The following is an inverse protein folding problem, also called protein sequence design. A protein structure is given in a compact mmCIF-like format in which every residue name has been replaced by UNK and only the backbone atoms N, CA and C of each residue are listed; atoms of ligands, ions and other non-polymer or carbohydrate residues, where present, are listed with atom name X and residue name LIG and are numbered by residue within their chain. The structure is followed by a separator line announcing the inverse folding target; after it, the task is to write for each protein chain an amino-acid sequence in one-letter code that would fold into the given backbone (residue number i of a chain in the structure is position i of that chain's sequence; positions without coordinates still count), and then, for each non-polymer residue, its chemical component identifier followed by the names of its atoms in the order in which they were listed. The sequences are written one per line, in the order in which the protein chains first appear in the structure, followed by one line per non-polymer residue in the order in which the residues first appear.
data_IF_463607847247
#
_entry.id   IF_463607847247
#
_cell.length_a   1.000
_cell.length_b   1.000
_cell.length_c   1.000
_cell.angle_alpha   90.00
_cell.angle_beta   90.00
_cell.angle_gamma   90.00
#
_symmetry.space_group_name_H-M   'P 1'
#
loop_
_entity.id
_entity.type
_entity.pdbx_description
1 polymer ?
#
# COMPACT_ATOMS: atom_id res chain seq x y z
N UNK A 1 3.68 5.11 3.60
CA UNK A 1 4.52 4.32 2.92
C UNK A 1 5.23 2.93 3.93
N UNK A 2 5.82 3.17 4.97
CA UNK A 2 6.02 2.09 6.25
C UNK A 2 5.13 1.07 6.23
N UNK A 3 4.15 1.25 7.20
CA UNK A 3 3.00 0.29 7.28
C UNK A 3 2.24 -0.02 5.89
N UNK A 4 1.74 0.72 4.95
CA UNK A 4 1.46 -0.20 3.48
C UNK A 4 2.38 -0.61 3.05
N UNK A 5 3.48 -0.41 2.72
CA UNK A 5 5.30 -1.65 2.39
C UNK A 5 5.17 -2.40 3.26
N UNK A 6 5.04 -2.56 4.63
CA UNK A 6 5.09 -3.64 5.50
C UNK A 6 3.44 -4.73 5.03
N UNK A 7 2.81 -4.36 5.16
CA UNK A 7 1.51 -4.61 4.96
C UNK A 7 1.84 -5.45 3.40
N UNK A 8 2.14 -4.73 2.44
CA UNK A 8 1.78 -5.79 1.19
C UNK A 8 3.03 -6.71 1.28
N UNK A 9 4.32 -6.44 1.54
CA UNK A 9 5.42 -7.44 1.87
C UNK A 9 4.88 -8.31 2.49
N UNK A 10 4.10 -8.36 3.70
CA UNK A 10 3.55 -9.80 4.34
C UNK A 10 2.71 -10.62 3.55
N UNK A 11 1.68 -9.47 3.20
CA UNK A 11 1.11 -10.65 2.17
C UNK A 11 1.89 -11.47 0.98
N UNK A 12 2.54 -11.06 0.55
CA UNK A 12 3.65 -11.57 -0.73
C UNK A 12 4.15 -12.55 0.21
N UNK A 13 4.70 -12.55 1.35
CA UNK A 13 5.29 -13.52 2.17
C UNK A 13 4.91 -14.27 2.58
N UNK A 14 3.45 -13.73 3.06
CA UNK A 14 2.54 -15.52 3.18
C UNK A 14 2.21 -16.25 2.37
N UNK A 15 2.36 -15.45 0.81
CA UNK A 15 2.22 -16.34 -0.08
C UNK A 15 3.68 -17.15 -0.63
N UNK A 16 4.81 -16.85 -0.64
CA UNK A 16 5.89 -17.48 -0.47
C UNK A 16 6.10 -18.61 0.21
N UNK A 17 6.11 -18.61 1.95
CA UNK A 17 5.69 -19.99 2.46
C UNK A 17 4.87 -20.60 3.08
N UNK A 18 3.56 -19.99 2.54
CA UNK A 18 2.26 -20.46 2.50
C UNK A 18 2.53 -21.87 1.72
N UNK A 19 1.28 -22.20 1.74
CA UNK A 19 1.23 -23.61 0.52
C UNK A 19 0.33 -22.99 -0.88
N UNK A 20 0.86 -23.21 -1.88
CA UNK A 20 0.72 -22.32 -3.09
C UNK A 20 -0.12 -23.11 -3.78
N UNK A 21 -1.10 -24.19 -3.51
CA UNK A 21 -2.02 -25.07 -3.71
C UNK A 21 -3.24 -24.42 -3.00
N UNK A 22 -3.44 -23.66 -2.30
CA UNK A 22 -4.54 -22.97 -1.50
C UNK A 22 -4.86 -21.74 -1.01
N UNK A 23 -4.89 -20.87 -2.31
CA UNK A 23 -4.62 -19.17 -2.18
C UNK A 23 -5.96 -18.63 -1.44
N UNK A 24 -7.14 -19.39 -1.51
CA UNK A 24 -8.55 -19.11 -0.72
C UNK A 24 -7.90 -19.52 0.70
N UNK A 25 -7.58 -20.71 1.13
CA UNK A 25 -7.13 -21.02 2.58
C UNK A 25 -6.14 -19.71 3.23
N UNK A 26 -5.11 -18.84 2.34
CA UNK A 26 -4.34 -17.88 3.01
C UNK A 26 -5.35 -17.13 2.65
N UNK A 27 -6.08 -16.20 1.72
CA UNK A 27 -7.10 -15.50 2.21
C UNK A 27 -7.63 -15.23 3.29
N UNK A 28 -8.14 -16.91 3.76
CA UNK A 28 -9.03 -17.06 5.03
C UNK A 28 -8.20 -16.11 5.98
N UNK A 29 -6.85 -16.97 6.15
CA UNK A 29 -6.38 -16.37 7.07
C UNK A 29 -5.83 -14.72 7.71
N UNK A 30 -5.76 -14.50 6.68
CA UNK A 30 -5.32 -12.56 6.18
C UNK A 30 -7.12 -12.72 6.84
N UNK A 31 -8.00 -12.55 6.12
CA UNK A 31 -9.36 -12.56 6.70
C UNK A 31 -9.32 -12.30 7.94
N UNK A 32 -9.10 -13.34 8.19
CA UNK A 32 -9.81 -13.99 9.92
C UNK A 32 -8.91 -13.22 11.15
N UNK A 33 -7.58 -12.60 10.45
CA UNK A 33 -6.79 -11.96 11.11
C UNK A 33 -6.98 -10.63 11.66
N UNK A 34 -7.40 -10.18 9.99
CA UNK A 34 -8.09 -8.77 10.21
C UNK A 34 -9.14 -8.54 10.76
N UNK A 35 -10.44 -9.33 10.84
CA UNK A 35 -11.42 -9.50 11.39
C UNK A 35 -11.28 -9.51 12.71
N UNK A 36 -10.09 -10.45 13.20
CA UNK A 36 -9.40 -10.26 15.13
C UNK A 36 -9.56 -8.95 15.53
N UNK A 37 -8.45 -8.54 14.53
CA UNK A 37 -7.96 -7.13 15.04
C UNK A 37 -8.76 -6.30 15.00
N UNK A 38 -10.03 -5.93 13.87
CA UNK A 38 -11.01 -5.28 13.75
C UNK A 38 -11.93 -4.94 15.44
N UNK A 39 -12.05 -6.15 15.53
CA UNK A 39 -12.59 -5.99 16.49
C UNK A 39 -12.37 -5.69 18.25
N UNK A 40 -10.81 -6.71 17.74
CA UNK A 40 -10.24 -6.15 19.34
C UNK A 40 -9.54 -4.36 19.32
N UNK A 41 -9.17 -4.31 18.10
CA UNK A 41 -8.50 -2.72 18.07
C UNK A 41 -9.40 -2.22 19.23
N UNK A 42 -10.92 -1.67 18.58
CA UNK A 42 -11.30 -0.87 19.55
C UNK A 42 -11.55 -1.36 21.31
N UNK A 43 -12.00 -2.16 21.34
CA UNK A 43 -12.22 -2.96 22.72
C UNK A 43 -10.48 -2.37 23.27
N UNK A 44 -9.31 -3.16 23.29
CA UNK A 44 -7.97 -2.72 23.64
C UNK A 44 -7.78 -1.23 24.12
N UNK A 45 -8.19 -0.77 22.68
CA UNK A 45 -7.74 0.81 22.74
C UNK A 45 -8.71 1.72 23.43
N UNK A 46 -9.45 1.08 23.50
CA UNK A 46 -10.82 2.15 24.50
C UNK A 46 -10.45 2.13 26.24
N UNK A 47 -10.31 0.80 26.90
CA UNK A 47 -9.94 -0.32 27.93
C UNK A 47 -8.48 0.73 28.41
N UNK A 48 -7.07 1.22 27.31
CA UNK A 48 -6.13 1.39 27.80
C UNK A 48 -6.43 2.73 27.62
N UNK A 49 -7.12 3.69 27.13
CA UNK A 49 -7.68 4.81 27.39
C UNK A 49 -8.09 5.67 28.33
N UNK A 50 -9.16 4.51 29.05
CA UNK A 50 -9.99 4.55 30.25
C UNK A 50 -8.75 4.38 31.64
N UNK A 51 -7.74 3.61 31.45
CA UNK A 51 -7.36 3.09 32.57
C UNK A 51 -5.82 3.62 32.62
N UNK A 52 -5.03 4.39 31.17
CA UNK A 52 -3.76 4.52 31.51
C UNK A 52 -3.70 5.67 30.08
N UNK A 53 -2.25 6.37 30.58
CA UNK A 53 -2.16 7.68 29.07
C UNK A 53 -2.19 6.89 28.03
N UNK A 54 -2.16 8.20 26.82
CA UNK A 54 -2.15 7.28 25.57
C UNK A 54 -0.70 6.80 24.64
N UNK A 55 0.07 7.35 25.64
CA UNK A 55 1.43 6.89 25.73
C UNK A 55 1.47 4.99 25.44
N UNK A 56 0.56 4.69 26.49
CA UNK A 56 1.20 2.43 26.50
C UNK A 56 0.16 2.25 25.15
N UNK A 57 -0.54 3.51 24.26
CA UNK A 57 -0.80 2.27 22.84
C UNK A 57 0.27 2.52 22.11
N UNK A 58 1.45 3.60 21.95
CA UNK A 58 2.59 3.00 21.66
C UNK A 58 4.05 2.11 21.98
N UNK A 59 3.62 1.54 23.26
CA UNK A 59 4.23 1.33 24.17
C UNK A 59 4.32 -0.70 23.70
N UNK A 60 2.66 -0.67 23.59
CA UNK A 60 2.12 -1.86 23.35
C UNK A 60 2.79 -2.37 21.92
N UNK A 61 3.08 -1.42 20.96
CA UNK A 61 3.45 -1.37 19.76
C UNK A 61 4.91 -1.92 19.44
N UNK A 62 5.41 -1.86 20.68
CA UNK A 62 7.25 -1.68 20.41
C UNK A 62 7.25 -3.78 21.06
N UNK A 63 6.43 -4.58 21.84
CA UNK A 63 7.19 -5.73 22.11
C UNK A 63 6.55 -6.29 20.61
N UNK A 64 5.29 -5.78 20.52
CA UNK A 64 4.92 -6.52 19.09
C UNK A 64 5.84 -6.47 17.56
N UNK A 65 6.31 -5.50 17.72
CA UNK A 65 7.10 -5.12 16.52
C UNK A 65 8.06 -6.02 17.01
N UNK A 66 9.26 -5.96 18.00
CA UNK A 66 10.16 -6.77 18.70
C UNK A 66 9.87 -8.43 17.96
N UNK A 67 8.77 -8.56 18.85
CA UNK A 67 8.42 -10.26 18.02
C UNK A 67 8.35 -10.66 16.69
N UNK A 68 7.55 -9.41 15.80
CA UNK A 68 7.60 -10.09 14.58
C UNK A 68 9.03 -9.64 13.65
N UNK A 69 10.33 -9.31 14.29
CA UNK A 69 11.32 -9.00 13.68
C UNK A 69 12.32 -10.27 14.10
N UNK A 70 11.86 -11.15 15.18
CA UNK A 70 12.06 -11.98 15.88
C UNK A 70 11.47 -13.12 14.81
N UNK A 71 10.52 -13.29 14.31
CA UNK A 71 9.90 -14.29 13.53
C UNK A 71 10.47 -14.40 11.88
N UNK A 72 10.42 -13.16 11.81
CA UNK A 72 10.92 -12.82 10.58
C UNK A 72 12.18 -12.99 9.76
N UNK A 73 13.33 -12.89 11.32
CA UNK A 73 14.66 -13.04 10.93
C UNK A 73 15.00 -14.82 11.56
N UNK A 74 14.55 -15.52 12.11
CA UNK A 74 14.12 -16.82 12.38
C UNK A 74 13.70 -18.23 11.44
N UNK A 75 12.39 -17.68 10.81
CA UNK A 75 11.30 -18.27 10.07
C UNK A 75 11.43 -18.35 8.30
N UNK A 76 12.58 -17.14 8.36
CA UNK A 76 12.31 -16.67 6.56
C UNK A 76 13.38 -17.80 6.24
N UNK A 77 13.27 -18.18 4.46
CA UNK A 77 13.72 -19.30 4.26
C UNK A 77 15.38 -18.61 4.06
N UNK A 78 16.56 -18.75 4.33
CA UNK A 78 17.49 -18.56 4.01
C UNK A 78 17.53 -18.51 2.46
N UNK A 79 17.27 -17.79 1.74
CA UNK A 79 17.56 -17.72 0.16
C UNK A 79 18.86 -16.66 0.07
N UNK A 80 19.73 -17.51 -0.77
CA UNK A 80 20.95 -16.30 -1.19
C UNK A 80 20.67 -15.37 -1.58
N UNK A 81 20.25 -14.23 -0.78
CA UNK A 81 19.45 -12.92 -1.58
C UNK A 81 21.06 -12.19 -1.53
N UNK A 82 21.63 -12.66 -2.57
CA UNK A 82 22.38 -11.71 -3.38
C UNK A 82 21.82 -10.53 -4.16
N UNK A 83 22.51 -9.35 -3.08
CA UNK A 83 21.94 -8.19 -3.73
C UNK A 83 20.79 -7.25 -3.25
N UNK A 84 20.30 -7.51 -1.66
CA UNK A 84 20.23 -5.93 -0.80
C UNK A 84 20.26 -4.84 -1.68
N UNK A 85 21.81 -4.54 -2.03
CA UNK A 85 21.55 -3.17 -2.19
C UNK A 85 22.55 -2.82 -3.90
N UNK A 86 21.97 -3.58 -4.81
CA UNK A 86 22.38 -3.86 -6.61
C UNK A 86 22.12 -2.37 -6.89
N UNK A 87 22.36 -0.81 -7.03
CA UNK A 87 22.21 0.09 -7.46
C UNK A 87 21.65 0.08 -8.65
N UNK A 88 21.39 -1.16 -9.53
CA UNK A 88 20.49 -2.24 -10.46
C UNK A 88 18.93 -1.39 -10.21
N UNK A 89 18.68 -2.23 -8.52
CA UNK A 89 17.45 -2.53 -8.42
C UNK A 89 16.92 -0.96 -7.81
N UNK A 90 18.12 -0.24 -7.33
CA UNK A 90 17.62 1.11 -7.04
C UNK A 90 17.14 2.25 -8.49
N UNK A 91 17.65 1.85 -9.55
CA UNK A 91 17.86 2.52 -10.75
C UNK A 91 16.57 2.13 -11.60
N UNK A 92 15.77 0.88 -11.13
CA UNK A 92 14.62 0.33 -11.51
C UNK A 92 13.23 0.42 -10.57
N UNK A 93 13.28 1.57 -10.10
CA UNK A 93 12.16 2.04 -9.54
C UNK A 93 11.62 3.33 -10.02
N UNK A 94 10.36 2.84 -10.27
CA UNK A 94 9.33 4.53 -11.26
C UNK A 94 9.27 5.42 -10.08
N UNK A 95 10.36 6.06 -9.88
CA UNK A 95 10.29 7.30 -9.16
C UNK A 95 9.40 8.47 -9.79
N UNK A 96 9.04 8.29 -10.82
CA UNK A 96 8.80 9.47 -11.54
C UNK A 96 6.99 9.07 -11.80
N UNK A 97 6.59 7.52 -11.76
CA UNK A 97 5.57 7.38 -12.02
C UNK A 97 4.88 7.42 -10.47
N UNK A 98 5.51 6.88 -9.42
CA UNK A 98 5.47 6.60 -8.12
C UNK A 98 5.25 8.03 -7.55
N UNK A 99 5.59 8.72 -8.29
CA UNK A 99 5.26 10.84 -7.42
C UNK A 99 4.16 11.15 -8.40
N UNK A 100 3.74 10.48 -9.05
CA UNK A 100 2.31 10.92 -9.99
C UNK A 100 1.68 10.67 -9.30
N UNK A 101 1.53 9.17 -9.30
CA UNK A 101 0.68 8.44 -8.34
C UNK A 101 0.02 9.20 -6.95
N UNK A 102 1.61 9.22 -6.21
CA UNK A 102 0.91 10.01 -4.73
C UNK A 102 1.07 11.31 -4.46
N UNK A 103 0.97 12.13 -5.66
CA UNK A 103 0.28 13.20 -5.91
C UNK A 103 -1.05 13.41 -6.67
N UNK A 104 -1.99 12.48 -7.12
CA UNK A 104 -2.53 12.01 -7.98
C UNK A 104 -3.75 11.69 -6.74
N UNK A 105 -3.11 10.68 -6.28
CA UNK A 105 -4.30 9.98 -5.30
C UNK A 105 -4.25 11.07 -3.61
N UNK A 106 -3.32 11.93 -3.61
CA UNK A 106 -3.04 12.85 -2.42
C UNK A 106 -3.89 13.82 -2.36
N UNK A 107 -3.94 14.58 -3.76
CA UNK A 107 -4.84 15.35 -3.96
C UNK A 107 -6.33 15.44 -4.17
N UNK A 108 -6.96 14.03 -4.98
CA UNK A 108 -8.12 13.37 -4.87
C UNK A 108 -8.79 13.44 -3.28
N UNK A 109 -7.92 12.84 -2.06
CA UNK A 109 -8.43 12.73 -1.08
C UNK A 109 -8.68 13.31 -0.55
N UNK A 110 -7.25 15.11 -0.77
CA UNK A 110 -7.57 16.02 0.36
C UNK A 110 -8.92 16.61 -0.47
N UNK A 111 -9.33 16.46 -1.95
CA UNK A 111 -10.19 17.28 -2.14
C UNK A 111 -11.40 16.83 -1.79
N UNK A 112 -11.98 15.63 -1.44
CA UNK A 112 -12.92 14.62 -1.15
C UNK A 112 -13.06 14.88 0.17
N UNK A 113 -11.83 14.87 0.94
CA UNK A 113 -11.74 15.23 2.44
C UNK A 113 -12.33 16.47 3.02
N UNK A 114 -12.07 17.39 2.13
CA UNK A 114 -12.03 18.74 2.52
C UNK A 114 -13.59 19.49 1.91
N UNK A 115 -14.64 18.89 1.33
CA UNK A 115 -15.71 18.90 0.19
C UNK A 115 -16.28 17.78 1.42
N UNK A 116 -16.16 16.80 2.21
CA UNK A 116 -16.77 16.09 3.09
C UNK A 116 -16.78 16.78 4.58
N UNK A 117 -16.21 17.65 4.88
CA UNK A 117 -15.85 18.19 6.32
C UNK A 117 -16.70 19.71 6.65
N UNK A 118 -17.84 20.11 5.27
CA UNK A 118 -18.32 21.30 5.31
C UNK A 118 -17.66 22.66 5.49
N UNK A 119 -16.16 22.53 5.36
CA UNK A 119 -15.10 23.49 6.04
C UNK A 119 -14.84 24.35 4.58
N UNK A 120 -14.85 23.78 3.68
CA UNK A 120 -15.56 24.34 1.97
C UNK A 120 -16.59 24.48 1.48
N UNK A 121 -17.08 24.93 0.51
CA UNK A 121 -17.92 24.51 -0.54
C UNK A 121 -17.75 24.02 -1.63
N UNK A 122 -18.26 22.55 -2.39
CA UNK A 122 -18.01 22.02 -3.47
C UNK A 122 -17.18 23.23 -4.45
N UNK A 123 -17.78 24.33 -5.04
CA UNK A 123 -17.41 24.80 -5.65
C UNK A 123 -16.25 26.10 -5.61
N UNK A 124 -15.87 26.02 -4.40
CA UNK A 124 -14.46 26.57 -3.59
C UNK A 124 -12.97 26.23 -4.92
N UNK A 125 -12.31 27.58 -5.17
CA UNK A 125 -11.45 27.20 -6.39
C UNK A 125 -10.37 26.16 -5.57
N UNK A 126 -10.15 26.09 -4.58
CA UNK A 126 -9.23 25.31 -3.70
C UNK A 126 -9.88 23.91 -4.09
N UNK A 127 -10.98 22.92 -4.15
CA UNK A 127 -11.74 21.83 -4.32
C UNK A 127 -11.36 21.68 -5.65
N UNK A 128 -11.68 22.91 -6.18
CA UNK A 128 -11.93 22.61 -8.35
C UNK A 128 -10.46 22.64 -8.61
N UNK A 129 -9.37 23.05 -8.28
CA UNK A 129 -8.20 23.06 -8.36
C UNK A 129 -7.45 22.18 -7.91
N UNK A 130 -7.37 21.55 -6.69
CA UNK A 130 -6.91 20.00 -5.99
C UNK A 130 -7.70 18.59 -6.98
N UNK A 131 -9.00 18.77 -7.23
CA UNK A 131 -9.64 18.21 -8.41
C UNK A 131 -9.05 18.13 -10.13
N UNK A 132 -8.46 19.26 -10.61
CA UNK A 132 -7.77 19.60 -11.88
C UNK A 132 -6.82 18.73 -11.28
N UNK A 133 -5.97 18.87 -10.68
CA UNK A 133 -4.65 18.58 -10.31
C UNK A 133 -4.45 16.80 -10.32
N UNK A 134 -5.62 16.68 -9.34
CA UNK A 134 -5.82 15.29 -9.65
C UNK A 134 -5.87 14.55 -10.77
N UNK A 135 -6.86 14.65 -11.46
CA UNK A 135 -6.86 14.32 -13.08
C UNK A 135 -6.10 14.69 -13.57
N UNK A 136 -5.47 15.53 -13.64
CA UNK A 136 -3.84 16.02 -14.76
C UNK A 136 -3.01 14.95 -14.83
N UNK A 137 -2.92 14.87 -12.81
CA UNK A 137 -1.56 13.76 -12.63
C UNK A 137 -2.14 12.52 -13.31
N UNK A 138 -3.05 12.14 -12.96
CA UNK A 138 -3.98 10.49 -13.64
C UNK A 138 -3.21 10.36 -15.10
N UNK A 139 -3.88 12.14 -15.71
CA UNK A 139 -3.71 11.42 -17.13
C UNK A 139 -2.09 11.77 -17.54
N UNK A 140 -1.66 12.03 -16.86
CA UNK A 140 0.31 12.12 -17.06
C UNK A 140 0.53 10.53 -16.59
N UNK A 141 0.29 10.15 -15.66
CA UNK A 141 0.42 8.77 -14.90
C UNK A 141 0.37 7.48 -16.18
N UNK A 142 -1.15 7.54 -16.84
CA UNK A 142 -1.18 7.00 -17.78
C UNK A 142 -0.65 6.71 -18.95
N UNK A 143 -0.18 8.59 -19.09
CA UNK A 143 0.56 8.43 -20.43
C UNK A 143 1.87 7.81 -20.30
N UNK A 144 2.76 8.39 -18.86
CA UNK A 144 3.54 7.65 -18.58
C UNK A 144 4.19 6.33 -18.56
N UNK A 145 3.06 5.26 -18.09
CA UNK A 145 2.71 3.76 -18.05
C UNK A 145 2.98 3.55 -19.49
N UNK A 146 2.16 4.04 -20.48
CA UNK A 146 1.56 3.75 -21.70
C UNK A 146 3.08 3.78 -22.76
N UNK A 147 3.49 4.90 -22.30
CA UNK A 147 5.32 5.10 -22.97
C UNK A 147 6.22 4.19 -22.43
N UNK A 148 6.41 3.83 -21.12
CA UNK A 148 7.26 2.91 -20.52
C UNK A 148 7.11 1.57 -21.01
N UNK A 149 5.67 0.97 -21.72
CA UNK A 149 5.24 0.03 -22.07
C UNK A 149 5.68 -0.03 -23.42
N UNK A 150 5.10 1.46 -24.61
CA UNK A 150 5.58 1.11 -25.84
C UNK A 150 7.23 1.67 -26.12
N UNK A 151 7.82 1.70 -25.41
CA UNK A 151 9.28 1.91 -25.20
C UNK A 151 9.54 1.11 -23.63
N UNK A 152 9.86 -0.29 -23.82
CA UNK A 152 11.10 -0.63 -22.87
C UNK A 152 12.34 -0.23 -22.26
N UNK A 153 12.19 0.92 -21.75
CA UNK A 153 13.66 1.50 -21.17
C UNK A 153 14.06 0.17 -20.03
N UNK A 154 15.19 -0.56 -20.60
CA UNK A 154 15.38 -1.52 -20.10
C UNK A 154 15.96 -2.06 -18.67
N UNK A 155 15.69 -0.59 -17.95
CA UNK A 155 15.74 -0.36 -16.55
C UNK A 155 14.99 -0.09 -15.50
N UNK A 156 13.74 0.15 -16.48
CA UNK A 156 12.62 0.89 -15.09
C UNK A 156 11.53 -0.48 -15.16
N UNK A 157 11.11 -0.47 -14.15
CA UNK A 157 9.46 -1.64 -13.39
C UNK A 157 8.46 -0.04 -13.37
N UNK A 158 7.53 -0.98 -14.15
CA UNK A 158 6.19 -0.09 -14.23
C UNK A 158 5.81 -0.25 -13.13
N UNK A 159 4.95 0.69 -12.40
CA UNK A 159 4.74 0.29 -11.00
C UNK A 159 2.80 -0.31 -11.29
N UNK A 160 2.41 -0.07 -12.70
CA UNK A 160 1.02 -0.86 -13.07
C UNK A 160 1.29 -1.52 -14.62
N UNK A 161 1.82 -2.45 -14.43
CA UNK A 161 1.98 -3.17 -16.31
C UNK A 161 0.72 -3.26 -16.35
N UNK A 162 -0.04 -2.48 -17.20
CA UNK A 162 -1.25 -2.39 -18.31
C UNK A 162 -1.46 -3.84 -18.73
N UNK A 163 -0.47 -4.51 -19.23
CA UNK A 163 -0.80 -5.61 -19.73
C UNK A 163 -1.49 -6.59 -18.40
N UNK A 164 -1.25 -6.44 -17.05
CA UNK A 164 -2.11 -7.35 -16.34
C UNK A 164 -3.73 -6.57 -16.40
N UNK A 165 -3.76 -5.60 -16.04
CA UNK A 165 -4.80 -4.46 -15.86
C UNK A 165 -6.19 -5.42 -17.17
N UNK A 166 -5.39 -5.44 -18.11
CA UNK A 166 -6.28 -5.84 -19.33
C UNK A 166 -6.73 -7.28 -19.25
N UNK A 167 -5.97 -8.49 -17.94
CA UNK A 167 -6.35 -9.53 -18.16
C UNK A 167 -8.00 -9.63 -16.94
N UNK A 168 -8.92 -10.69 -17.48
CA UNK A 168 -9.91 -10.24 -17.51
C UNK A 168 -10.11 -10.83 -15.66
N UNK A 169 -8.97 -11.34 -15.20
CA UNK A 169 -9.47 -11.95 -13.90
C UNK A 169 -8.92 -10.74 -12.75
N UNK A 170 -8.48 -9.24 -13.15
CA UNK A 170 -7.88 -8.50 -13.02
C UNK A 170 -9.22 -7.25 -13.02
N UNK A 171 -9.60 -7.27 -13.91
CA UNK A 171 -10.33 -6.35 -14.78
C UNK A 171 -11.83 -6.23 -13.82
N UNK A 172 -12.25 -7.84 -13.17
CA UNK A 172 -13.31 -7.63 -12.53
C UNK A 172 -13.05 -7.65 -11.22
N UNK A 173 -11.96 -7.19 -10.48
CA UNK A 173 -11.60 -6.54 -9.30
C UNK A 173 -11.38 -5.09 -9.33
N UNK A 174 -11.27 -4.59 -10.42
CA UNK A 174 -11.46 -2.85 -10.46
C UNK A 174 -12.91 -2.58 -10.77
N UNK A 175 -13.76 -3.36 -10.70
CA UNK A 175 -15.45 -3.17 -10.81
C UNK A 175 -16.24 -3.54 -9.53
#
# INVERSE_FOLDING_TARGET
MGASGLYSLTQIGLVEVGPSHSPSLIGALIGVTLAVAFVLGPIVGGAVSQLSDWRWLFNMNIPFGLVAILTITNLWPHEEVSHFFSWKAFTSIDFLGSATLLTSSGFLVFAVQQAGSETFVWGSPEIISALVISGVSWLVLVWWEVHLETRPLRSIEPIFPIRLMLRRVYSAGLL
#
